data_IF_056070599094
#
_entry.id   IF_056070599094
#
_cell.length_a   1.000
_cell.length_b   1.000
_cell.length_c   1.000
_cell.angle_alpha   90.00
_cell.angle_beta   90.00
_cell.angle_gamma   90.00
#
_symmetry.space_group_name_H-M   'P 1'
#
loop_
_entity.id
_entity.type
_entity.pdbx_description
1 polymer ?
#
# COMPACT_ATOMS: atom_id res chain seq x y z
N UNK A 1 -36.39 -12.01 -61.52
CA UNK A 1 -36.84 -11.32 -60.86
C UNK A 1 -36.00 -11.12 -59.54
N UNK A 2 -35.81 -10.44 -59.01
CA UNK A 2 -35.01 -10.38 -57.59
C UNK A 2 -35.92 -10.18 -56.59
N UNK A 3 -35.69 -11.16 -55.45
CA UNK A 3 -36.46 -11.06 -54.54
C UNK A 3 -35.41 -9.69 -53.10
N UNK A 4 -35.40 -8.98 -52.94
CA UNK A 4 -34.82 -8.20 -51.97
C UNK A 4 -35.26 -8.72 -50.59
N UNK A 5 -34.12 -9.50 -49.64
CA UNK A 5 -34.28 -9.51 -48.10
C UNK A 5 -34.52 -8.58 -47.55
N UNK A 6 -35.58 -8.05 -46.84
CA UNK A 6 -35.86 -7.18 -46.04
C UNK A 6 -35.32 -7.35 -44.38
N UNK A 7 -34.37 -7.53 -44.19
CA UNK A 7 -33.93 -7.74 -42.95
C UNK A 7 -34.58 -6.89 -41.86
N UNK A 8 -34.99 -7.14 -41.13
CA UNK A 8 -36.62 -6.51 -40.38
C UNK A 8 -35.03 -5.42 -39.17
N UNK A 9 -35.08 -4.24 -39.24
CA UNK A 9 -34.73 -3.63 -39.07
C UNK A 9 -35.61 -2.83 -37.35
N UNK A 10 -36.23 -3.55 -36.62
CA UNK A 10 -36.91 -3.09 -35.80
C UNK A 10 -36.60 -4.14 -34.80
N UNK A 11 -35.66 -4.82 -34.89
CA UNK A 11 -34.88 -5.70 -33.93
C UNK A 11 -34.20 -5.40 -33.32
N UNK A 12 -32.97 -4.53 -33.59
CA UNK A 12 -31.51 -4.16 -33.34
C UNK A 12 -31.42 -2.84 -32.51
N UNK A 13 -33.08 -2.13 -32.75
CA UNK A 13 -33.03 -0.96 -31.57
C UNK A 13 -33.20 -0.81 -30.21
N UNK A 14 -33.79 -2.32 -29.87
CA UNK A 14 -33.91 -2.56 -28.14
C UNK A 14 -32.57 -2.65 -27.63
N UNK A 15 -31.59 -4.09 -28.54
CA UNK A 15 -30.35 -4.27 -28.30
C UNK A 15 -29.13 -3.01 -28.46
N UNK A 16 -28.93 -2.45 -29.35
CA UNK A 16 -28.51 -0.86 -29.49
C UNK A 16 -28.97 -0.03 -28.11
N UNK A 17 -30.05 0.27 -27.77
CA UNK A 17 -30.15 0.92 -26.64
C UNK A 17 -29.61 0.38 -25.14
N UNK A 18 -30.16 -1.00 -24.93
CA UNK A 18 -29.76 -1.97 -23.93
C UNK A 18 -27.95 -1.91 -23.96
N UNK A 19 -26.90 -1.87 -25.05
CA UNK A 19 -25.17 -1.61 -24.74
C UNK A 19 -24.87 -0.27 -24.75
N UNK A 20 -25.75 0.98 -24.98
CA UNK A 20 -25.50 1.99 -24.72
C UNK A 20 -25.42 2.50 -23.14
N UNK A 21 -26.22 1.83 -22.35
CA UNK A 21 -27.37 2.10 -20.91
C UNK A 21 -25.75 1.55 -19.87
N UNK A 22 -25.57 -0.07 -20.67
CA UNK A 22 -24.59 -0.66 -20.27
C UNK A 22 -22.87 -0.11 -19.58
N UNK A 23 -22.97 0.93 -21.06
CA UNK A 23 -21.51 1.73 -21.16
C UNK A 23 -21.41 3.29 -20.58
N UNK A 24 -22.46 3.53 -19.67
CA UNK A 24 -22.55 4.90 -19.16
C UNK A 24 -22.24 4.98 -17.42
N UNK A 25 -21.65 3.65 -17.33
CA UNK A 25 -21.52 3.30 -15.85
C UNK A 25 -20.28 3.66 -15.28
N UNK A 26 -18.95 3.45 -15.92
CA UNK A 26 -18.00 3.94 -15.84
C UNK A 26 -17.56 5.57 -14.83
N UNK A 27 -17.80 5.28 -13.54
CA UNK A 27 -17.41 6.49 -12.72
C UNK A 27 -15.59 6.63 -13.04
N UNK A 28 -15.33 7.30 -13.51
CA UNK A 28 -13.87 7.92 -13.76
C UNK A 28 -13.08 7.52 -12.89
N UNK A 29 -12.61 6.77 -12.65
CA UNK A 29 -12.01 6.30 -11.07
C UNK A 29 -10.63 7.44 -11.19
N UNK A 30 -10.51 8.88 -10.18
CA UNK A 30 -9.82 9.84 -10.47
C UNK A 30 -8.32 9.27 -10.41
N UNK A 31 -7.26 9.35 -11.38
CA UNK A 31 -6.35 8.62 -11.27
C UNK A 31 -5.35 9.44 -9.66
N UNK A 32 -4.48 7.94 -9.53
CA UNK A 32 -3.23 8.36 -8.73
C UNK A 32 -2.57 9.10 -8.66
N UNK A 33 -2.49 10.78 -8.92
CA UNK A 33 -1.78 11.38 -8.80
C UNK A 33 -0.41 11.71 -7.86
N UNK A 34 0.90 11.59 -7.72
CA UNK A 34 1.52 11.86 -6.62
C UNK A 34 1.85 13.36 -6.83
N UNK A 35 1.56 13.86 -5.22
CA UNK A 35 1.93 15.10 -4.58
C UNK A 35 3.01 15.47 -4.74
N UNK A 36 4.16 14.80 -5.40
CA UNK A 36 5.93 14.91 -5.13
C UNK A 36 6.60 14.20 -6.38
N UNK A 37 6.80 14.21 -7.53
CA UNK A 37 6.86 12.80 -8.51
C UNK A 37 8.56 12.46 -8.36
N UNK A 38 9.24 13.77 -7.91
CA UNK A 38 10.77 13.16 -7.90
C UNK A 38 11.15 12.42 -6.35
N UNK A 39 10.42 12.41 -5.98
CA UNK A 39 9.99 11.77 -4.37
C UNK A 39 9.52 10.23 -4.38
N UNK A 40 8.22 10.33 -4.47
CA UNK A 40 7.36 9.54 -4.66
C UNK A 40 6.55 9.57 -6.07
N UNK A 41 6.05 7.96 -6.83
CA UNK A 41 5.51 7.60 -7.62
C UNK A 41 4.54 6.44 -6.81
N UNK A 42 3.20 6.28 -7.61
CA UNK A 42 1.92 5.12 -7.66
C UNK A 42 2.91 4.15 -8.94
N UNK A 43 3.17 2.82 -8.27
CA UNK A 43 3.27 1.91 -9.19
C UNK A 43 1.87 1.42 -9.67
N UNK A 44 1.67 1.83 -11.20
CA UNK A 44 0.79 1.44 -12.00
C UNK A 44 1.24 0.08 -12.87
N UNK A 45 2.29 -0.41 -12.62
CA UNK A 45 2.36 -1.81 -13.50
C UNK A 45 1.70 -3.03 -12.48
N UNK A 46 1.34 -2.58 -11.54
CA UNK A 46 0.49 -3.90 -10.71
C UNK A 46 -0.52 -3.24 -10.57
N UNK A 47 -1.84 -4.06 -11.10
CA UNK A 47 -3.05 -3.79 -10.77
C UNK A 47 -3.67 -4.79 -9.54
N UNK A 48 -4.45 -4.00 -7.99
CA UNK A 48 -5.24 -5.03 -7.21
C UNK A 48 -6.53 -4.42 -7.00
N UNK A 49 -7.67 -4.93 -6.94
CA UNK A 49 -9.04 -4.18 -6.09
C UNK A 49 -8.67 -3.96 -4.49
N UNK A 50 -8.71 -2.53 -4.32
CA UNK A 50 -8.93 -2.31 -3.06
C UNK A 50 -7.06 -2.29 -2.53
N UNK A 51 -6.20 -2.06 -3.48
CA UNK A 51 -4.78 -2.00 -3.35
C UNK A 51 -3.91 -0.91 -4.10
N UNK A 52 -3.02 -0.73 -3.57
CA UNK A 52 -2.39 0.19 -4.70
C UNK A 52 -0.73 0.26 -4.23
N UNK A 53 0.24 0.33 -4.95
CA UNK A 53 1.54 -0.06 -4.94
C UNK A 53 2.16 1.38 -4.79
N UNK A 54 3.23 1.61 -4.54
CA UNK A 54 3.77 3.00 -4.36
C UNK A 54 5.87 2.78 -4.10
N UNK A 55 6.65 3.86 -4.66
CA UNK A 55 7.88 3.54 -4.67
C UNK A 55 8.65 4.97 -4.27
N UNK A 56 9.25 5.19 -2.84
CA UNK A 56 9.61 6.41 -2.33
C UNK A 56 11.48 6.36 -2.59
N UNK A 57 11.80 7.31 -3.24
CA UNK A 57 13.23 7.42 -3.78
C UNK A 57 13.81 8.59 -2.73
N UNK A 58 14.67 7.73 -1.65
CA UNK A 58 15.34 8.52 -0.48
C UNK A 58 16.85 8.45 -1.10
N UNK A 59 17.02 9.83 -0.61
CA UNK A 59 18.46 10.47 -1.23
C UNK A 59 18.65 11.30 0.04
N UNK A 60 20.16 11.66 0.22
CA UNK A 60 20.98 12.51 0.99
C UNK A 60 22.36 13.14 0.56
N UNK A 61 22.63 14.51 1.02
CA UNK A 61 23.91 14.89 0.93
C UNK A 61 24.84 14.17 1.55
N UNK A 62 24.51 14.12 2.74
CA UNK A 62 25.33 13.43 3.55
C UNK A 62 24.93 12.04 4.10
N UNK A 63 25.99 11.35 4.64
CA UNK A 63 25.58 9.79 5.15
C UNK A 63 24.89 9.51 6.46
N UNK A 64 23.73 9.18 5.76
CA UNK A 64 22.57 8.58 6.52
C UNK A 64 22.27 7.82 7.36
N UNK A 65 22.18 7.52 8.76
CA UNK A 65 22.14 6.54 9.33
C UNK A 65 20.80 6.21 9.57
N UNK A 66 20.13 4.81 10.30
CA UNK A 66 19.00 4.52 10.16
C UNK A 66 17.77 5.41 9.70
N UNK A 67 16.73 4.47 9.44
CA UNK A 67 15.59 5.40 8.24
C UNK A 67 14.54 5.37 9.69
N UNK A 68 13.63 6.20 9.29
CA UNK A 68 12.77 6.74 10.12
C UNK A 68 11.69 7.20 8.96
N UNK A 69 10.77 6.40 8.20
CA UNK A 69 10.06 7.18 7.30
C UNK A 69 8.65 7.37 7.21
N UNK A 70 8.31 8.37 7.95
CA UNK A 70 6.60 8.52 8.14
C UNK A 70 6.19 9.07 7.11
N UNK A 71 4.35 8.24 6.53
CA UNK A 71 4.09 8.37 5.78
C UNK A 71 2.23 8.34 5.73
N UNK A 72 2.01 9.75 5.75
CA UNK A 72 0.81 10.30 6.17
C UNK A 72 -0.25 10.20 5.03
N UNK A 73 -1.62 9.68 5.27
CA UNK A 73 -2.63 9.43 3.93
C UNK A 73 -3.75 10.39 4.36
N UNK A 74 -4.90 11.18 2.98
CA UNK A 74 -5.67 11.99 3.21
C UNK A 74 -7.01 11.02 3.41
N UNK A 75 -6.96 9.74 3.62
CA UNK A 75 -7.78 8.70 3.99
C UNK A 75 -7.73 7.56 4.82
N UNK A 76 -8.97 6.79 4.62
CA UNK A 76 -8.24 5.81 5.57
C UNK A 76 -7.61 4.30 5.13
N UNK A 77 -6.87 3.50 5.60
CA UNK A 77 -5.89 2.59 5.25
C UNK A 77 -6.02 1.75 6.17
N UNK A 78 -6.64 0.39 5.86
CA UNK A 78 -6.58 -0.42 6.03
C UNK A 78 -5.32 -1.35 6.59
N UNK A 79 -4.18 -0.94 5.75
CA UNK A 79 -3.36 -2.10 5.93
C UNK A 79 -2.23 -0.85 5.61
N UNK A 80 -0.55 -0.85 5.74
CA UNK A 80 0.32 -0.31 4.76
C UNK A 80 1.55 -1.51 5.29
N UNK A 81 2.15 -1.55 4.03
CA UNK A 81 3.15 -2.94 4.20
C UNK A 81 4.32 -2.80 3.35
N UNK A 82 5.53 -2.88 3.56
CA UNK A 82 6.82 -2.34 3.26
C UNK A 82 7.47 -3.60 2.95
N UNK A 83 8.63 -3.90 2.49
CA UNK A 83 9.74 -5.21 2.59
C UNK A 83 11.17 -4.66 3.48
N UNK A 84 10.71 -3.47 3.69
CA UNK A 84 12.28 -2.71 3.96
C UNK A 84 12.71 -3.01 5.56
N UNK A 85 11.55 -2.88 6.31
CA UNK A 85 11.41 -2.29 7.73
C UNK A 85 10.27 -2.17 8.92
N UNK A 86 10.49 -2.23 9.48
CA UNK A 86 9.22 -2.88 10.55
C UNK A 86 7.66 -1.43 10.39
N UNK A 87 6.82 -1.31 10.52
CA UNK A 87 5.89 -0.50 10.59
C UNK A 87 5.57 -0.33 11.61
N UNK A 88 5.32 0.86 12.38
CA UNK A 88 4.31 1.11 13.42
C UNK A 88 2.83 2.02 12.91
N UNK A 89 2.01 1.58 13.25
CA UNK A 89 0.46 2.36 13.12
C UNK A 89 0.20 3.82 14.21
N UNK A 90 0.55 4.68 13.70
CA UNK A 90 0.40 5.82 14.65
C UNK A 90 -0.96 6.05 14.67
N UNK A 91 -2.43 5.86 13.43
CA UNK A 91 -3.18 6.17 13.62
C UNK A 91 -3.45 5.46 11.94
N UNK A 92 -4.98 5.84 11.78
CA UNK A 92 -5.37 4.83 10.48
C UNK A 92 -4.93 6.29 9.49
N UNK A 93 -4.50 7.00 9.49
CA UNK A 93 -3.60 7.88 8.23
C UNK A 93 -2.63 8.39 8.56
N UNK A 94 -1.85 6.97 9.49
CA UNK A 94 -0.53 7.72 9.93
C UNK A 94 0.55 6.29 9.92
N UNK A 95 1.51 5.79 9.33
CA UNK A 95 2.64 5.11 9.66
C UNK A 95 3.77 5.62 9.42
N UNK A 96 4.53 4.78 10.43
CA UNK A 96 6.11 4.97 10.23
C UNK A 96 6.84 3.43 9.77
N UNK A 97 8.07 3.38 8.90
CA UNK A 97 8.93 2.55 8.56
C UNK A 97 10.21 3.14 9.27
N UNK A 98 10.74 1.95 10.15
CA UNK A 98 11.67 1.90 11.03
C UNK A 98 12.85 1.44 10.84
N UNK A 99 14.11 0.60 10.21
CA UNK A 99 14.93 0.13 10.08
C UNK A 99 16.32 0.90 10.62
N UNK A 100 17.13 -0.10 12.08
CA UNK A 100 18.31 0.71 12.71
C UNK A 100 19.74 0.80 11.54
N UNK A 101 19.54 -0.73 10.71
CA UNK A 101 21.04 -1.01 10.13
C UNK A 101 21.25 -0.20 8.46
N UNK A 102 19.70 0.71 8.07
CA UNK A 102 19.46 1.50 6.85
C UNK A 102 20.96 2.36 6.95
N UNK A 103 21.26 2.62 5.84
CA UNK A 103 22.66 3.89 5.27
C UNK A 103 22.43 4.05 3.76
N UNK A 104 22.31 5.49 3.96
CA UNK A 104 22.29 6.20 2.35
C UNK A 104 23.80 6.87 2.79
N UNK A 105 24.49 6.77 1.42
CA UNK A 105 25.71 7.09 1.47
C UNK A 105 25.63 8.93 0.35
N UNK A 106 25.76 9.82 0.38
CA UNK A 106 25.54 10.87 -0.62
C UNK A 106 25.92 10.24 -1.90
N UNK A 107 24.74 10.65 -2.68
CA UNK A 107 24.90 10.81 -4.06
C UNK A 107 24.11 9.11 -4.23
N UNK A 108 23.42 9.13 -3.60
CA UNK A 108 22.90 7.47 -3.27
C UNK A 108 21.52 7.74 -3.08
N UNK A 109 20.74 7.22 -4.39
CA UNK A 109 19.25 6.65 -3.92
C UNK A 109 19.15 5.36 -3.33
N UNK A 110 18.11 5.58 -2.49
CA UNK A 110 17.90 4.23 -2.07
C UNK A 110 15.79 4.24 -2.86
N UNK A 111 15.55 2.84 -2.71
CA UNK A 111 13.80 2.72 -2.94
C UNK A 111 13.62 2.02 -1.96
N UNK A 112 12.32 2.45 -1.74
CA UNK A 112 11.11 1.92 -0.64
C UNK A 112 10.23 1.69 -1.10
N UNK A 113 9.59 0.02 -1.08
CA UNK A 113 8.40 -0.35 -1.83
C UNK A 113 7.67 -0.51 -1.06
N UNK A 114 6.34 -0.13 -1.07
CA UNK A 114 5.25 -0.25 0.08
C UNK A 114 3.84 -0.39 -0.69
N UNK A 115 3.10 -1.40 -0.12
CA UNK A 115 1.67 -1.31 -0.75
C UNK A 115 0.55 -0.75 0.19
N UNK A 116 -0.63 -0.46 -0.09
CA UNK A 116 -1.57 0.36 1.04
C UNK A 116 -2.95 -0.36 0.46
N UNK A 117 -3.72 -0.70 1.95
CA UNK A 117 -5.20 -1.37 1.57
C UNK A 117 -6.18 -0.72 2.04
N UNK A 118 -7.30 -0.80 1.45
CA UNK A 118 -8.18 -0.01 1.51
C UNK A 118 -9.51 -0.24 0.96
N UNK A 119 -10.67 -0.31 1.52
CA UNK A 119 -11.61 -0.74 1.14
C UNK A 119 -12.47 0.14 -0.46
N UNK A 120 -12.73 -1.22 -0.84
CA UNK A 120 -13.01 -0.99 -2.19
C UNK A 120 -13.96 -0.03 -2.79
N UNK A 121 -15.14 0.33 -1.45
CA UNK A 121 -15.85 0.95 -1.34
C UNK A 121 -16.35 2.58 -1.22
N UNK A 122 -14.58 3.02 -1.04
CA UNK A 122 -14.11 4.45 -0.23
C UNK A 122 -13.08 4.60 -1.75
N UNK A 123 -13.10 5.98 -1.54
CA UNK A 123 -11.83 6.31 -2.31
C UNK A 123 -10.55 6.25 -1.88
N UNK A 124 -9.72 5.65 -2.97
CA UNK A 124 -7.94 5.38 -2.16
C UNK A 124 -7.34 6.43 -1.99
N UNK A 125 -6.85 5.70 -0.65
CA UNK A 125 -5.75 6.90 -0.13
C UNK A 125 -4.84 7.29 -0.57
N UNK A 126 -4.61 9.17 -0.78
CA UNK A 126 -3.50 9.10 -1.23
C UNK A 126 -2.54 9.81 -0.44
N UNK A 127 -1.08 9.81 -0.57
CA UNK A 127 0.14 10.20 0.19
C UNK A 127 -0.44 11.91 -0.06
N UNK A 128 -0.38 12.14 1.54
CA UNK A 128 -0.53 13.87 1.43
C UNK A 128 0.81 13.89 2.18
N UNK A 129 1.79 13.54 2.66
CA UNK A 129 2.89 13.92 2.89
C UNK A 129 3.62 12.62 3.49
N UNK A 130 5.78 13.15 3.08
CA UNK A 130 6.21 12.21 3.99
C UNK A 130 7.42 12.86 4.78
N UNK A 131 7.54 11.95 5.96
CA UNK A 131 8.78 12.74 6.82
C UNK A 131 9.77 11.66 6.73
N UNK A 132 11.21 11.61 6.13
CA UNK A 132 12.25 11.28 6.10
C UNK A 132 12.91 11.53 7.50
N UNK A 133 13.38 10.72 8.44
CA UNK A 133 14.12 11.55 9.56
C UNK A 133 13.84 12.70 10.42
N UNK A 134 12.30 12.59 10.23
CA UNK A 134 11.88 14.44 10.48
C UNK A 134 11.55 15.32 9.78
N UNK A 135 12.50 14.99 8.66
CA UNK A 135 12.47 16.24 7.18
C UNK A 135 11.34 15.81 6.19
N UNK A 136 10.74 17.00 6.17
CA UNK A 136 9.47 16.88 5.45
C UNK A 136 10.20 16.78 3.79
N UNK A 137 9.80 15.85 3.17
CA UNK A 137 10.32 15.64 1.40
C UNK A 137 9.26 15.11 0.27
N UNK A 138 8.04 15.75 1.03
CA UNK A 138 6.93 15.65 -0.22
C UNK A 138 5.53 15.57 0.99
N UNK A 139 5.05 16.48 -0.24
CA UNK A 139 3.60 16.93 0.48
C UNK A 139 3.58 18.89 0.30
N UNK A 140 2.59 19.17 0.89
CA UNK A 140 2.28 20.82 0.85
C UNK A 140 3.16 21.54 2.07
N UNK A 141 4.43 22.74 1.63
CA UNK A 141 4.47 23.41 3.21
C UNK A 141 4.02 23.80 3.94
N UNK A 142 2.99 22.98 4.75
CA UNK A 142 2.74 23.65 5.98
C UNK A 142 3.02 23.06 6.82
N UNK A 143 3.50 24.37 8.34
CA UNK A 143 4.04 24.35 9.28
C UNK A 143 2.94 23.47 10.31
N UNK A 144 2.26 23.18 10.69
CA UNK A 144 1.07 22.35 11.57
C UNK A 144 1.55 20.94 11.30
N UNK A 145 1.88 20.62 9.91
CA UNK A 145 2.58 18.80 10.12
C UNK A 145 3.45 18.41 11.43
N UNK A 146 4.06 18.85 11.66
CA UNK A 146 5.14 18.70 12.82
C UNK A 146 4.07 18.73 14.17
N UNK A 147 3.51 18.64 14.28
CA UNK A 147 2.77 17.97 15.70
C UNK A 147 2.39 16.34 15.94
N UNK A 148 3.15 16.29 16.75
CA UNK A 148 3.44 15.01 16.88
C UNK A 148 2.10 14.52 17.55
N UNK A 149 1.49 13.28 16.62
CA UNK A 149 0.52 12.43 17.53
C UNK A 149 0.62 11.60 18.41
N UNK A 150 -0.65 12.00 19.70
CA UNK A 150 -0.16 11.24 20.43
C UNK A 150 -0.38 9.79 21.03
N UNK A 151 -1.49 9.01 19.74
CA UNK A 151 -1.61 7.94 19.54
C UNK A 151 -0.36 6.86 18.94
N UNK A 152 -0.09 5.62 19.66
CA UNK A 152 0.87 4.80 19.20
C UNK A 152 0.36 3.63 19.31
N UNK A 153 -0.34 3.14 18.30
CA UNK A 153 -0.50 1.77 18.53
C UNK A 153 0.59 0.97 17.62
N UNK A 154 1.07 0.21 18.43
CA UNK A 154 2.66 -1.07 18.29
C UNK A 154 1.66 -2.01 17.36
N UNK A 155 1.56 -1.94 16.26
CA UNK A 155 1.50 -3.66 15.75
C UNK A 155 2.90 -3.67 14.40
N UNK A 156 3.39 -5.08 14.92
CA UNK A 156 4.82 -5.84 13.48
C UNK A 156 4.18 -6.59 12.87
N UNK A 157 3.51 -5.79 11.28
CA UNK A 157 3.40 -6.73 10.32
C UNK A 157 4.47 -6.64 9.32
N UNK A 158 5.40 -7.13 9.19
CA UNK A 158 6.48 -7.51 8.72
C UNK A 158 6.42 -8.41 7.83
N UNK A 159 5.07 -8.62 7.38
CA UNK A 159 4.74 -10.05 6.34
C UNK A 159 4.19 -10.06 5.17
N UNK A 160 4.24 -8.59 4.80
CA UNK A 160 3.97 -8.14 3.50
C UNK A 160 4.77 -7.55 2.58
N UNK A 161 5.93 -8.25 1.88
CA UNK A 161 6.69 -7.60 1.11
C UNK A 161 5.92 -7.22 0.31
N UNK A 162 5.79 -6.44 -0.77
CA UNK A 162 5.65 -5.65 -1.81
C UNK A 162 5.82 -7.11 -2.89
N UNK A 163 5.20 -7.55 -3.77
CA UNK A 163 5.71 -8.60 -4.62
C UNK A 163 6.65 -7.83 -5.50
N UNK A 164 7.89 -8.52 -6.19
CA UNK A 164 8.92 -8.16 -7.33
C UNK A 164 8.16 -7.93 -8.51
N UNK A 165 7.99 -6.64 -8.73
CA UNK A 165 7.93 -5.74 -9.70
C UNK A 165 8.19 -7.32 -11.02
N UNK A 166 7.04 -7.20 -11.66
CA UNK A 166 7.07 -8.71 -12.87
C UNK A 166 6.71 -9.79 -12.35
N UNK A 167 6.31 -9.97 -11.08
CA UNK A 167 5.92 -11.48 -10.15
C UNK A 167 4.48 -11.32 -10.35
N UNK A 168 4.18 -12.88 -10.76
CA UNK A 168 2.73 -12.82 -10.57
C UNK A 168 1.74 -12.11 -9.39
N UNK A 169 0.63 -11.59 -8.84
CA UNK A 169 0.32 -11.65 -7.91
C UNK A 169 -0.15 -12.95 -7.39
N UNK A 170 -0.24 -13.21 -5.93
CA UNK A 170 -0.59 -14.07 -5.65
C UNK A 170 -1.60 -14.83 -5.96
N UNK A 171 -2.20 -16.12 -5.76
CA UNK A 171 -3.89 -16.20 -6.03
C UNK A 171 -4.46 -16.27 -4.87
N UNK A 172 -5.64 -15.62 -4.46
CA UNK A 172 -6.35 -15.94 -3.38
C UNK A 172 -6.34 -16.65 -1.91
N UNK A 173 -6.07 -17.93 -3.16
CA UNK A 173 -5.94 -19.25 -2.11
C UNK A 173 -4.51 -19.31 -1.41
N UNK A 174 -3.57 -18.79 -2.33
CA UNK A 174 -2.36 -18.76 -1.26
C UNK A 174 -2.07 -17.42 -0.39
N UNK A 175 -2.51 -16.64 -0.25
CA UNK A 175 -3.00 -15.72 0.48
C UNK A 175 -3.20 -16.22 1.58
N UNK A 176 -4.69 -17.11 1.80
CA UNK A 176 -5.01 -17.61 2.58
C UNK A 176 -4.40 -18.70 3.46
N UNK A 177 -3.61 -19.48 2.73
CA UNK A 177 -2.74 -20.45 3.39
C UNK A 177 -1.46 -19.62 3.91
N UNK A 178 -1.35 -18.53 3.68
CA UNK A 178 0.02 -17.53 4.33
C UNK A 178 -0.52 -17.42 5.92
N UNK A 179 -2.03 -16.74 5.53
CA UNK A 179 -2.31 -16.34 6.84
C UNK A 179 -2.98 -17.59 7.63
N UNK A 180 -3.14 -18.60 7.53
CA UNK A 180 -3.44 -19.81 8.59
C UNK A 180 -2.58 -20.50 9.43
N UNK A 181 -0.98 -20.80 8.23
CA UNK A 181 -0.09 -20.71 9.08
C UNK A 181 0.37 -20.02 10.13
N UNK A 182 0.73 -18.52 9.72
CA UNK A 182 1.05 -17.45 10.78
C UNK A 182 0.12 -17.65 11.99
N UNK A 183 -1.00 -18.03 11.86
CA UNK A 183 -2.02 -18.13 13.22
C UNK A 183 -1.62 -19.34 13.70
N UNK A 184 -1.33 -20.50 13.10
CA UNK A 184 -0.54 -21.67 14.06
C UNK A 184 0.51 -21.55 15.12
N UNK A 185 1.32 -20.20 14.64
CA UNK A 185 2.52 -19.94 15.15
C UNK A 185 2.45 -19.26 16.45
N UNK A 186 1.69 -18.47 16.51
CA UNK A 186 0.90 -17.42 17.65
C UNK A 186 0.36 -18.38 18.60
N UNK A 187 -0.33 -19.40 18.53
CA UNK A 187 -0.64 -20.03 19.78
C UNK A 187 0.02 -21.07 20.00
N UNK A 188 1.55 -21.52 20.16
CA UNK A 188 2.27 -22.31 20.44
C UNK A 188 3.14 -21.73 21.52
N UNK A 189 3.42 -20.38 21.97
CA UNK A 189 4.31 -20.03 23.01
C UNK A 189 3.65 -19.54 24.42
N UNK A 190 2.64 -20.26 24.85
CA UNK A 190 2.12 -19.97 25.62
C UNK A 190 2.85 -21.53 26.91
N UNK A 191 3.66 -21.82 27.14
CA UNK A 191 3.65 -23.30 28.52
C UNK A 191 4.47 -24.15 27.96
N UNK A 192 5.78 -23.53 28.62
CA UNK A 192 6.46 -24.75 29.48
C UNK A 192 7.11 -24.19 30.55
N UNK A 193 6.59 -24.45 31.34
CA UNK A 193 7.61 -24.15 32.79
C UNK A 193 8.52 -24.60 33.19
N UNK A 194 9.83 -24.01 33.52
CA UNK A 194 11.28 -24.96 33.57
C UNK A 194 11.47 -25.25 35.20
N UNK A 195 11.41 -26.57 35.20
CA UNK A 195 11.45 -27.22 36.45
C UNK A 195 12.85 -27.88 36.26
N UNK A 196 13.56 -27.99 38.01
CA UNK A 196 14.82 -28.30 37.74
C UNK A 196 16.05 -27.28 37.95
N UNK A 197 16.64 -27.03 38.50
CA UNK A 197 17.37 -27.78 39.51
C UNK A 197 17.87 -27.12 40.83
N UNK A 198 17.49 -27.53 42.46
CA UNK A 198 19.22 -27.05 43.09
C UNK A 198 19.23 -28.05 44.34
N UNK A 199 19.95 -28.92 44.11
CA UNK A 199 20.98 -29.79 45.00
C UNK A 199 21.89 -29.10 46.30
N UNK A 200 21.71 -29.20 46.94
CA UNK A 200 22.64 -29.11 48.53
C UNK A 200 21.89 -29.15 49.89
#
# INVERSE_FOLDING_TARGET
MTFLNIISIASCIPSLLLILLVSAQTKPQHALVSPCPSVFEYDTSIQHPGRWYGVIKLSSDYTMHSLWLRVHFDNHTIAFKNCLGSVTQENIFEFMINRTDFVINPGEVKKVQFYVEYKVTMAPPKVKYILFNGHKICGPSDPSILRRSQYRYHGTDMTGCPYRPGAPPPSSEEETSRNSTNHIQSTTKAGVESNSTKKM
#
